data_IF_933450543324
#
_entry.id   IF_933450543324
#
_cell.length_a   1.000
_cell.length_b   1.000
_cell.length_c   1.000
_cell.angle_alpha   90.00
_cell.angle_beta   90.00
_cell.angle_gamma   90.00
#
_symmetry.space_group_name_H-M   'P 1'
#
loop_
_entity.id
_entity.type
_entity.pdbx_description
1 polymer ?
2 branched ?
3 branched ?
4 non-polymer ?
5 non-polymer ?
6 non-polymer ?
7 water ?
#
# COMPACT_ATOMS: atom_id res chain seq x y z
N UNK A 1 5.13 -8.56 -26.84
CA UNK A 1 4.19 -8.17 -25.71
C UNK A 1 3.54 -6.82 -26.05
N UNK A 2 2.26 -6.64 -25.72
CA UNK A 2 1.59 -5.34 -25.86
C UNK A 2 1.38 -4.77 -24.45
N UNK A 3 1.20 -3.44 -24.38
CA UNK A 3 0.87 -2.85 -23.12
C UNK A 3 -0.46 -3.40 -22.62
N UNK A 4 -0.53 -3.66 -21.32
CA UNK A 4 -1.76 -4.07 -20.72
C UNK A 4 -2.76 -2.92 -20.72
N UNK A 5 -4.03 -3.24 -21.00
CA UNK A 5 -5.12 -2.32 -20.88
C UNK A 5 -6.06 -2.83 -19.76
N UNK A 6 -6.62 -1.88 -19.02
CA UNK A 6 -7.54 -2.20 -17.93
C UNK A 6 -8.94 -2.38 -18.54
N UNK A 7 -9.17 -3.56 -19.12
CA UNK A 7 -10.39 -3.78 -19.90
C UNK A 7 -11.47 -4.43 -19.05
N UNK A 8 -11.12 -4.99 -17.91
CA UNK A 8 -12.05 -5.78 -17.12
C UNK A 8 -12.51 -5.02 -15.88
N UNK A 9 -13.64 -5.45 -15.33
CA UNK A 9 -14.11 -5.00 -14.04
C UNK A 9 -13.63 -5.89 -12.93
N UNK A 10 -13.91 -5.50 -11.69
CA UNK A 10 -13.57 -6.35 -10.55
C UNK A 10 -14.48 -7.57 -10.52
N UNK A 11 -13.94 -8.70 -10.08
CA UNK A 11 -14.73 -9.87 -9.76
C UNK A 11 -15.61 -9.50 -8.54
N UNK A 12 -16.73 -10.17 -8.41
CA UNK A 12 -17.53 -10.02 -7.23
C UNK A 12 -16.76 -10.61 -6.04
N UNK A 13 -16.66 -9.81 -5.00
CA UNK A 13 -15.96 -10.16 -3.80
C UNK A 13 -16.98 -10.64 -2.77
N UNK A 14 -17.03 -11.94 -2.53
CA UNK A 14 -17.94 -12.54 -1.50
C UNK A 14 -17.16 -12.99 -0.26
N UNK A 15 -15.83 -13.06 -0.37
CA UNK A 15 -14.94 -13.38 0.74
C UNK A 15 -13.49 -13.25 0.21
N UNK A 16 -12.55 -13.54 1.09
CA UNK A 16 -11.13 -13.47 0.76
C UNK A 16 -10.49 -14.81 1.08
N UNK A 17 -9.62 -15.27 0.18
CA UNK A 17 -8.87 -16.50 0.38
C UNK A 17 -7.40 -16.15 0.55
N UNK A 18 -6.66 -17.04 1.18
CA UNK A 18 -5.26 -16.84 1.41
C UNK A 18 -4.54 -16.94 0.07
N UNK A 19 -3.62 -16.00 -0.15
CA UNK A 19 -2.87 -15.92 -1.44
C UNK A 19 -1.40 -16.21 -1.18
N UNK A 20 -0.79 -15.46 -0.25
CA UNK A 20 0.62 -15.68 0.08
C UNK A 20 0.91 -15.30 1.51
N UNK A 21 1.96 -15.85 2.06
CA UNK A 21 2.38 -15.57 3.40
C UNK A 21 3.85 -15.99 3.48
N UNK A 22 4.74 -15.13 3.96
CA UNK A 22 6.15 -15.52 3.97
C UNK A 22 6.69 -15.98 5.32
N UNK A 23 6.02 -15.69 6.44
CA UNK A 23 6.53 -16.14 7.71
C UNK A 23 7.99 -15.67 7.95
N UNK A 24 8.32 -14.47 7.49
CA UNK A 24 9.69 -14.07 7.35
C UNK A 24 10.37 -13.99 8.73
N UNK A 25 9.63 -13.49 9.74
CA UNK A 25 10.23 -13.21 11.04
C UNK A 25 10.46 -14.53 11.78
N UNK A 26 9.52 -15.48 11.68
CA UNK A 26 9.72 -16.82 12.19
C UNK A 26 10.95 -17.46 11.56
N UNK A 27 10.98 -17.44 10.23
CA UNK A 27 12.08 -18.11 9.53
C UNK A 27 13.43 -17.42 9.78
N UNK A 28 13.45 -16.09 9.82
CA UNK A 28 14.68 -15.29 9.98
C UNK A 28 15.26 -15.32 11.38
N UNK A 29 14.55 -15.92 12.34
CA UNK A 29 15.12 -16.19 13.65
C UNK A 29 16.38 -17.05 13.52
N UNK A 30 16.46 -17.86 12.45
CA UNK A 30 17.60 -18.73 12.28
C UNK A 30 17.91 -18.92 10.79
N UNK A 31 17.79 -17.85 10.00
CA UNK A 31 18.26 -17.91 8.61
C UNK A 31 18.48 -16.47 8.14
N UNK A 32 19.12 -16.28 6.99
CA UNK A 32 19.66 -14.98 6.65
C UNK A 32 18.59 -14.14 5.95
N UNK A 33 17.62 -13.68 6.70
CA UNK A 33 16.52 -12.93 6.25
C UNK A 33 16.83 -11.45 6.49
N UNK A 34 16.62 -10.65 5.46
CA UNK A 34 16.79 -9.20 5.56
C UNK A 34 15.67 -8.57 6.40
N UNK A 35 16.06 -7.55 7.16
CA UNK A 35 15.10 -6.67 7.81
C UNK A 35 14.40 -5.85 6.74
N UNK A 36 13.09 -5.69 6.83
CA UNK A 36 12.31 -4.92 5.89
C UNK A 36 11.28 -4.07 6.63
N UNK A 37 10.61 -3.22 5.89
CA UNK A 37 9.29 -2.70 6.17
C UNK A 37 8.73 -2.19 4.83
N UNK A 38 7.52 -1.65 4.85
CA UNK A 38 6.87 -1.11 3.69
C UNK A 38 6.82 -2.14 2.56
N UNK A 39 6.28 -3.35 2.81
CA UNK A 39 6.20 -4.37 1.79
C UNK A 39 4.98 -4.14 0.88
N UNK A 40 4.99 -4.85 -0.24
CA UNK A 40 3.87 -4.93 -1.11
C UNK A 40 4.01 -6.12 -2.04
N UNK A 41 3.05 -6.27 -2.96
CA UNK A 41 3.01 -7.35 -3.92
C UNK A 41 2.77 -6.73 -5.28
N UNK A 42 3.39 -7.31 -6.33
CA UNK A 42 3.18 -6.80 -7.63
C UNK A 42 3.42 -7.91 -8.63
N UNK A 43 2.60 -7.96 -9.67
CA UNK A 43 2.67 -9.03 -10.66
C UNK A 43 3.30 -8.55 -11.97
N UNK A 44 4.10 -9.45 -12.56
CA UNK A 44 4.47 -9.38 -13.93
C UNK A 44 3.56 -10.32 -14.71
N UNK A 45 3.61 -10.32 -16.05
CA UNK A 45 2.75 -11.23 -16.81
C UNK A 45 2.97 -12.72 -16.53
N UNK A 46 4.15 -13.07 -16.04
CA UNK A 46 4.47 -14.47 -15.82
C UNK A 46 4.80 -14.84 -14.36
N UNK A 47 4.68 -13.92 -13.41
CA UNK A 47 5.12 -14.23 -12.05
C UNK A 47 4.56 -13.10 -11.19
N UNK A 48 4.23 -13.39 -9.94
CA UNK A 48 3.89 -12.36 -8.93
C UNK A 48 4.94 -12.46 -7.82
N UNK A 49 5.39 -11.31 -7.33
CA UNK A 49 6.49 -11.27 -6.36
C UNK A 49 6.13 -10.37 -5.18
N UNK A 50 6.78 -10.66 -4.06
CA UNK A 50 6.79 -9.77 -2.89
C UNK A 50 7.88 -8.71 -3.09
N UNK A 51 7.63 -7.51 -2.57
CA UNK A 51 8.48 -6.36 -2.61
C UNK A 51 8.53 -5.76 -1.21
N UNK A 52 9.62 -5.09 -0.89
CA UNK A 52 9.74 -4.32 0.33
C UNK A 52 11.00 -3.47 0.29
N UNK A 53 11.09 -2.57 1.29
CA UNK A 53 12.31 -1.82 1.51
C UNK A 53 13.17 -2.54 2.53
N UNK A 54 14.28 -3.09 2.06
CA UNK A 54 15.27 -3.62 2.90
C UNK A 54 15.87 -2.53 3.79
N UNK A 55 16.41 -2.97 4.94
CA UNK A 55 17.25 -2.11 5.78
C UNK A 55 18.74 -2.45 5.65
N UNK A 56 19.12 -3.32 4.72
CA UNK A 56 20.51 -3.62 4.47
C UNK A 56 21.21 -4.30 5.65
N UNK A 57 20.52 -5.26 6.28
CA UNK A 57 21.04 -6.07 7.36
C UNK A 57 20.07 -7.22 7.46
N UNK A 58 20.53 -8.34 8.00
CA UNK A 58 19.68 -9.42 8.48
C UNK A 58 19.06 -9.09 9.83
N UNK A 59 17.96 -9.81 10.18
CA UNK A 59 17.27 -9.67 11.48
C UNK A 59 18.24 -9.99 12.61
N UNK A 60 18.86 -11.16 12.51
CA UNK A 60 19.77 -11.63 13.54
C UNK A 60 21.11 -10.87 13.51
N UNK A 61 21.37 -10.08 12.47
CA UNK A 61 22.59 -9.31 12.39
C UNK A 61 22.62 -8.18 13.42
N UNK A 62 23.82 -7.86 13.90
CA UNK A 62 23.97 -6.74 14.83
C UNK A 62 23.51 -5.42 14.22
N UNK A 63 23.54 -5.25 12.87
CA UNK A 63 23.08 -4.06 12.24
C UNK A 63 21.55 -3.90 12.26
N UNK A 64 20.83 -4.90 12.77
CA UNK A 64 19.37 -4.78 12.95
C UNK A 64 19.05 -3.71 14.00
N UNK A 65 20.01 -3.42 14.86
CA UNK A 65 19.78 -2.43 15.93
C UNK A 65 19.62 -1.07 15.30
N UNK A 66 18.44 -0.44 15.49
CA UNK A 66 18.20 0.90 14.97
C UNK A 66 17.27 0.91 13.75
N UNK A 67 16.75 -0.26 13.35
CA UNK A 67 15.98 -0.35 12.14
C UNK A 67 14.56 0.15 12.28
N UNK A 68 14.17 0.68 13.46
CA UNK A 68 12.94 1.49 13.47
C UNK A 68 13.09 2.71 12.53
N UNK A 69 14.32 3.19 12.32
CA UNK A 69 14.56 4.43 11.57
C UNK A 69 14.17 4.22 10.10
N UNK A 70 13.54 5.24 9.52
CA UNK A 70 12.93 5.15 8.15
C UNK A 70 13.91 5.29 6.98
N UNK A 71 14.89 6.21 7.08
CA UNK A 71 15.53 6.69 5.84
C UNK A 71 17.05 6.71 5.95
N UNK A 72 17.69 5.59 5.71
CA UNK A 72 19.10 5.48 5.73
C UNK A 72 19.59 5.23 4.30
N UNK A 73 20.90 5.34 4.14
CA UNK A 73 21.58 5.05 2.89
C UNK A 73 21.65 3.54 2.63
N UNK A 74 21.16 2.70 3.56
CA UNK A 74 21.37 1.25 3.47
C UNK A 74 20.09 0.54 2.99
N UNK A 75 19.06 1.31 2.59
CA UNK A 75 17.77 0.77 2.21
C UNK A 75 17.73 0.64 0.71
N UNK A 76 16.92 -0.33 0.28
CA UNK A 76 16.70 -0.55 -1.14
C UNK A 76 15.35 -1.22 -1.34
N UNK A 77 14.77 -1.00 -2.51
CA UNK A 77 13.62 -1.77 -2.91
C UNK A 77 14.12 -3.14 -3.40
N UNK A 78 13.60 -4.18 -2.77
CA UNK A 78 13.91 -5.55 -3.13
C UNK A 78 12.62 -6.26 -3.53
N UNK A 79 12.79 -7.28 -4.40
CA UNK A 79 11.70 -8.21 -4.66
C UNK A 79 12.19 -9.64 -4.51
N UNK A 80 11.25 -10.54 -4.28
CA UNK A 80 11.61 -11.90 -4.07
C UNK A 80 10.40 -12.78 -4.37
N UNK A 81 10.62 -14.10 -4.61
CA UNK A 81 9.51 -14.97 -4.99
C UNK A 81 8.37 -15.03 -3.99
N UNK A 82 7.15 -15.15 -4.54
CA UNK A 82 5.93 -15.05 -3.75
C UNK A 82 6.01 -16.07 -2.61
N UNK A 83 5.76 -15.59 -1.40
CA UNK A 83 5.65 -16.36 -0.18
C UNK A 83 6.98 -16.93 0.33
N UNK A 84 8.09 -16.77 -0.41
CA UNK A 84 9.42 -16.97 0.19
C UNK A 84 9.68 -15.79 1.12
N UNK A 85 10.65 -15.89 2.06
CA UNK A 85 11.06 -14.71 2.81
C UNK A 85 12.09 -13.91 2.04
N UNK A 86 12.29 -12.62 2.38
CA UNK A 86 13.30 -11.79 1.75
C UNK A 86 14.69 -12.14 2.29
N UNK A 87 15.39 -13.05 1.61
CA UNK A 87 16.65 -13.43 2.11
C UNK A 87 17.78 -12.71 1.40
N UNK A 88 18.95 -12.78 2.00
CA UNK A 88 20.14 -12.18 1.36
C UNK A 88 20.36 -12.77 -0.02
N UNK A 89 20.07 -14.06 -0.16
CA UNK A 89 20.48 -14.83 -1.32
C UNK A 89 19.38 -14.89 -2.39
N UNK A 90 18.13 -14.53 -2.08
CA UNK A 90 17.04 -14.68 -3.08
C UNK A 90 16.43 -13.30 -3.38
N UNK A 91 16.91 -12.23 -2.80
CA UNK A 91 16.25 -10.93 -2.91
C UNK A 91 16.91 -10.16 -4.06
N UNK A 92 16.12 -9.65 -5.00
CA UNK A 92 16.65 -8.92 -6.13
C UNK A 92 16.47 -7.45 -5.84
N UNK A 93 17.55 -6.68 -5.96
CA UNK A 93 17.42 -5.22 -5.71
C UNK A 93 16.89 -4.54 -6.97
N UNK A 94 15.77 -3.82 -6.84
CA UNK A 94 15.17 -3.07 -7.95
C UNK A 94 15.79 -1.68 -8.08
N UNK A 95 16.03 -1.00 -6.96
CA UNK A 95 16.68 0.28 -6.94
C UNK A 95 17.00 0.62 -5.48
N UNK A 96 17.76 1.70 -5.29
CA UNK A 96 18.24 2.12 -3.96
C UNK A 96 17.40 3.26 -3.45
N UNK A 97 16.97 3.17 -2.19
CA UNK A 97 16.24 4.26 -1.59
C UNK A 97 15.30 3.80 -0.49
N UNK A 98 14.49 4.76 0.00
CA UNK A 98 13.78 4.56 1.21
C UNK A 98 12.30 4.90 1.06
N UNK A 99 11.83 5.00 -0.19
CA UNK A 99 10.43 5.11 -0.53
C UNK A 99 10.27 4.67 -1.98
N UNK A 100 9.22 3.90 -2.28
CA UNK A 100 9.21 3.24 -3.60
C UNK A 100 7.82 3.02 -4.13
N UNK A 101 7.75 2.69 -5.43
CA UNK A 101 6.64 2.06 -6.06
C UNK A 101 7.20 1.26 -7.24
N UNK A 102 6.36 0.38 -7.82
CA UNK A 102 6.77 -0.46 -8.95
C UNK A 102 5.53 -0.96 -9.63
N UNK A 103 5.55 -1.09 -10.97
CA UNK A 103 4.50 -1.74 -11.66
C UNK A 103 4.97 -2.19 -13.03
N UNK A 104 4.30 -3.23 -13.54
CA UNK A 104 4.56 -3.75 -14.85
C UNK A 104 3.49 -3.22 -15.80
N UNK A 105 3.93 -2.80 -17.00
CA UNK A 105 3.02 -2.19 -17.95
C UNK A 105 2.56 -3.18 -19.02
N UNK A 106 2.98 -4.44 -18.89
CA UNK A 106 2.67 -5.52 -19.82
C UNK A 106 3.82 -5.86 -20.71
N UNK A 107 4.71 -4.88 -20.93
CA UNK A 107 5.95 -5.12 -21.65
C UNK A 107 7.09 -5.31 -20.66
N UNK A 108 7.29 -4.36 -19.73
CA UNK A 108 8.33 -4.50 -18.75
C UNK A 108 7.92 -3.71 -17.52
N UNK A 109 8.81 -3.67 -16.53
CA UNK A 109 8.50 -3.10 -15.25
C UNK A 109 9.17 -1.75 -15.08
N UNK A 110 8.39 -0.88 -14.44
CA UNK A 110 8.91 0.40 -13.95
C UNK A 110 9.04 0.30 -12.44
N UNK A 111 10.20 0.73 -11.89
CA UNK A 111 10.43 0.80 -10.47
C UNK A 111 10.93 2.18 -10.12
N UNK A 112 10.42 2.74 -9.00
CA UNK A 112 10.82 4.09 -8.61
C UNK A 112 11.30 4.02 -7.17
N UNK A 113 12.50 4.55 -6.89
CA UNK A 113 13.04 4.64 -5.55
C UNK A 113 13.51 6.07 -5.32
N UNK A 114 13.19 6.60 -4.15
CA UNK A 114 13.61 7.92 -3.73
C UNK A 114 14.66 7.76 -2.65
N UNK A 115 15.73 8.56 -2.75
CA UNK A 115 16.77 8.60 -1.76
C UNK A 115 17.16 10.05 -1.51
N UNK A 116 18.00 10.21 -0.48
CA UNK A 116 18.60 11.50 -0.17
C UNK A 116 18.25 11.93 1.28
N UNK A 117 18.80 13.09 1.66
CA UNK A 117 18.51 13.67 2.95
C UNK A 117 17.14 14.33 2.80
N UNK A 118 16.60 14.76 3.93
CA UNK A 118 15.25 15.23 3.93
C UNK A 118 15.01 16.43 3.03
N UNK A 119 16.00 17.32 2.94
CA UNK A 119 15.86 18.56 2.21
C UNK A 119 16.41 18.47 0.79
N UNK A 120 16.72 17.25 0.28
CA UNK A 120 17.38 17.19 -0.99
C UNK A 120 17.22 15.78 -1.61
N UNK A 121 16.02 15.22 -1.49
CA UNK A 121 15.78 13.85 -2.00
C UNK A 121 15.50 13.90 -3.49
N UNK A 122 15.64 12.75 -4.14
CA UNK A 122 15.38 12.64 -5.58
C UNK A 122 14.86 11.22 -5.87
N UNK A 123 13.89 11.17 -6.77
CA UNK A 123 13.37 9.95 -7.38
C UNK A 123 14.22 9.56 -8.61
N UNK A 124 14.51 8.26 -8.73
CA UNK A 124 15.04 7.68 -9.94
C UNK A 124 14.01 6.67 -10.42
N UNK A 125 13.60 6.85 -11.67
CA UNK A 125 12.64 6.05 -12.33
C UNK A 125 13.39 5.08 -13.24
N UNK A 126 13.26 3.81 -12.92
CA UNK A 126 13.84 2.66 -13.63
C UNK A 126 12.79 2.04 -14.53
N UNK A 127 13.21 1.67 -15.75
CA UNK A 127 12.34 1.00 -16.68
C UNK A 127 13.15 -0.07 -17.40
N UNK A 128 12.64 -1.29 -17.41
CA UNK A 128 13.40 -2.39 -18.00
C UNK A 128 14.76 -2.54 -17.30
N UNK A 129 14.76 -2.37 -15.98
CA UNK A 129 15.88 -2.54 -15.06
C UNK A 129 17.06 -1.62 -15.39
N UNK A 130 16.74 -0.46 -15.98
CA UNK A 130 17.71 0.57 -16.22
C UNK A 130 17.16 1.92 -15.78
N UNK A 131 18.02 2.84 -15.28
CA UNK A 131 17.55 4.15 -14.87
C UNK A 131 17.24 4.97 -16.12
N UNK A 132 16.08 5.63 -16.12
CA UNK A 132 15.71 6.43 -17.28
C UNK A 132 15.50 7.92 -16.94
N UNK A 133 14.75 8.21 -15.87
CA UNK A 133 14.34 9.57 -15.52
C UNK A 133 14.67 9.82 -14.05
N UNK A 134 14.95 11.08 -13.72
CA UNK A 134 15.19 11.50 -12.34
C UNK A 134 14.34 12.73 -12.07
N UNK A 135 13.86 12.80 -10.82
CA UNK A 135 13.02 13.96 -10.38
C UNK A 135 13.58 14.45 -9.08
N UNK A 136 13.93 15.74 -9.04
CA UNK A 136 14.39 16.35 -7.79
C UNK A 136 13.21 16.77 -6.92
N UNK A 137 13.46 16.77 -5.62
CA UNK A 137 12.53 17.31 -4.61
C UNK A 137 12.05 18.68 -5.08
N UNK A 138 10.73 18.88 -4.98
CA UNK A 138 10.15 20.20 -5.29
C UNK A 138 9.82 21.00 -4.04
N UNK A 139 9.67 20.37 -2.88
CA UNK A 139 9.32 21.08 -1.67
C UNK A 139 10.40 20.95 -0.58
N UNK A 140 11.46 20.19 -0.86
CA UNK A 140 12.61 20.02 0.04
C UNK A 140 12.19 19.50 1.41
N UNK A 141 11.30 18.51 1.41
CA UNK A 141 10.83 17.93 2.67
C UNK A 141 10.31 16.51 2.44
N UNK A 142 11.25 15.59 2.28
CA UNK A 142 11.02 14.16 2.22
C UNK A 142 10.10 13.82 1.04
N UNK A 143 10.59 14.10 -0.18
CA UNK A 143 9.95 13.59 -1.36
C UNK A 143 9.66 12.10 -1.14
N UNK A 144 8.46 11.62 -1.50
CA UNK A 144 8.05 10.27 -1.07
C UNK A 144 6.88 9.79 -1.92
N UNK A 145 6.64 8.48 -1.97
CA UNK A 145 5.64 7.95 -2.85
C UNK A 145 4.90 6.78 -2.19
N UNK A 146 4.34 5.91 -3.01
CA UNK A 146 3.16 5.08 -2.67
C UNK A 146 3.45 4.01 -1.62
N UNK A 147 4.60 3.35 -1.72
CA UNK A 147 4.91 2.15 -0.91
C UNK A 147 4.00 0.96 -1.26
N UNK A 148 3.39 0.98 -2.44
CA UNK A 148 2.75 -0.16 -3.03
C UNK A 148 2.71 0.01 -4.55
N UNK A 149 2.17 -0.97 -5.23
CA UNK A 149 2.30 -0.99 -6.71
C UNK A 149 1.53 0.17 -7.35
N UNK A 150 2.09 0.67 -8.45
CA UNK A 150 1.39 1.55 -9.36
C UNK A 150 0.58 0.69 -10.34
N UNK A 151 -0.19 1.35 -11.18
CA UNK A 151 -1.00 0.66 -12.18
C UNK A 151 -0.80 1.32 -13.54
N UNK A 152 -0.81 0.50 -14.57
CA UNK A 152 -0.62 1.02 -15.93
C UNK A 152 -1.83 0.75 -16.81
N UNK A 153 -1.98 1.62 -17.84
CA UNK A 153 -3.02 1.43 -18.83
C UNK A 153 -2.44 1.92 -20.17
N UNK A 154 -2.38 1.01 -21.15
CA UNK A 154 -1.81 1.34 -22.46
C UNK A 154 -0.46 2.05 -22.30
N UNK A 155 0.36 1.58 -21.37
CA UNK A 155 1.71 2.10 -21.21
C UNK A 155 1.80 3.29 -20.28
N UNK A 156 0.69 3.90 -19.89
CA UNK A 156 0.70 5.05 -19.01
C UNK A 156 0.50 4.54 -17.57
N UNK A 157 1.46 4.87 -16.71
CA UNK A 157 1.51 4.40 -15.34
C UNK A 157 1.55 5.64 -14.45
N UNK A 158 0.38 6.06 -13.91
CA UNK A 158 0.35 7.17 -12.97
C UNK A 158 0.93 6.78 -11.62
N UNK A 159 1.63 7.72 -11.02
CA UNK A 159 2.23 7.54 -9.71
C UNK A 159 1.93 8.79 -8.89
N UNK A 160 1.55 8.59 -7.63
CA UNK A 160 1.31 9.72 -6.73
C UNK A 160 2.53 9.93 -5.84
N UNK A 161 2.99 11.20 -5.74
CA UNK A 161 4.08 11.57 -4.87
C UNK A 161 3.60 12.70 -3.97
N UNK A 162 4.23 12.82 -2.81
CA UNK A 162 4.08 13.94 -1.94
C UNK A 162 5.44 14.49 -1.55
N UNK A 163 5.54 15.83 -1.41
CA UNK A 163 6.76 16.47 -0.88
C UNK A 163 6.28 17.66 -0.02
N UNK A 164 6.78 17.76 1.21
CA UNK A 164 6.32 18.74 2.11
C UNK A 164 5.92 18.12 3.43
N UNK A 165 5.26 18.95 4.25
CA UNK A 165 4.94 18.58 5.57
C UNK A 165 4.10 17.31 5.60
N UNK A 166 4.32 16.48 6.62
CA UNK A 166 3.43 15.34 6.90
C UNK A 166 2.27 15.73 7.83
N UNK A 167 2.26 16.97 8.33
CA UNK A 167 1.32 17.42 9.40
C UNK A 167 0.69 18.77 9.04
N UNK A 168 0.41 18.96 7.76
CA UNK A 168 0.03 20.23 7.27
C UNK A 168 -0.12 20.10 5.76
N UNK A 169 -0.52 21.17 5.08
CA UNK A 169 -0.55 21.17 3.61
C UNK A 169 0.82 20.80 3.04
N UNK A 170 0.79 20.01 1.95
CA UNK A 170 1.97 19.57 1.27
C UNK A 170 1.68 19.66 -0.23
N UNK A 171 2.71 19.36 -1.03
CA UNK A 171 2.63 19.45 -2.47
C UNK A 171 2.63 18.03 -3.06
N UNK A 172 1.42 17.55 -3.35
CA UNK A 172 1.22 16.23 -3.91
C UNK A 172 1.12 16.41 -5.40
N UNK A 173 1.77 15.49 -6.13
CA UNK A 173 1.74 15.52 -7.56
C UNK A 173 1.40 14.12 -8.11
N UNK A 174 0.59 14.08 -9.19
CA UNK A 174 0.36 12.86 -9.96
C UNK A 174 1.24 12.96 -11.21
N UNK A 175 2.19 12.02 -11.35
CA UNK A 175 3.02 11.91 -12.51
C UNK A 175 2.47 10.80 -13.39
N UNK A 176 2.49 11.05 -14.69
CA UNK A 176 2.07 10.08 -15.67
C UNK A 176 3.30 9.62 -16.43
N UNK A 177 3.76 8.37 -16.20
CA UNK A 177 4.94 7.88 -16.84
C UNK A 177 4.58 6.98 -18.00
N UNK A 178 5.47 6.94 -19.00
CA UNK A 178 5.40 5.89 -20.05
C UNK A 178 6.82 5.56 -20.48
N UNK A 179 7.18 4.30 -20.38
CA UNK A 179 8.54 3.81 -20.68
C UNK A 179 9.55 4.58 -19.82
N UNK A 180 9.13 4.89 -18.59
CA UNK A 180 9.94 5.56 -17.60
C UNK A 180 10.15 7.02 -17.84
N UNK A 181 9.47 7.59 -18.83
CA UNK A 181 9.57 9.00 -19.15
C UNK A 181 8.32 9.72 -18.65
N UNK A 182 8.49 11.02 -18.35
CA UNK A 182 7.38 11.81 -17.89
C UNK A 182 6.58 12.32 -19.08
N UNK A 183 5.31 11.93 -19.16
CA UNK A 183 4.39 12.49 -20.15
C UNK A 183 3.85 13.81 -19.64
N UNK A 184 3.53 13.87 -18.35
CA UNK A 184 2.77 14.96 -17.78
C UNK A 184 2.87 14.77 -16.26
N UNK A 185 2.72 15.88 -15.53
CA UNK A 185 2.38 15.78 -14.13
C UNK A 185 1.34 16.85 -13.81
N UNK A 186 0.58 16.62 -12.75
CA UNK A 186 -0.43 17.55 -12.32
C UNK A 186 -0.34 17.69 -10.82
N UNK A 187 -0.61 18.87 -10.24
CA UNK A 187 -0.77 18.96 -8.80
C UNK A 187 -2.10 18.33 -8.39
N UNK A 188 -2.17 17.87 -7.15
CA UNK A 188 -3.39 17.32 -6.61
C UNK A 188 -4.52 18.35 -6.77
N UNK A 189 -5.69 17.87 -7.20
CA UNK A 189 -6.90 18.67 -7.22
C UNK A 189 -7.98 17.93 -6.46
N UNK A 190 -9.18 18.53 -6.39
CA UNK A 190 -10.30 17.95 -5.65
C UNK A 190 -10.27 18.31 -4.19
N UNK A 191 -10.93 17.49 -3.37
CA UNK A 191 -11.25 17.90 -2.00
C UNK A 191 -10.43 17.16 -0.94
N UNK A 192 -9.55 16.23 -1.35
CA UNK A 192 -8.61 15.63 -0.39
C UNK A 192 -7.65 16.72 0.06
N UNK A 193 -7.44 16.86 1.37
CA UNK A 193 -6.67 17.97 1.89
C UNK A 193 -5.22 17.58 2.15
N UNK A 194 -4.91 16.27 2.15
CA UNK A 194 -3.57 15.79 2.41
C UNK A 194 -3.51 14.36 1.88
N UNK A 195 -2.38 14.00 1.25
CA UNK A 195 -2.25 12.67 0.61
C UNK A 195 -0.91 12.05 0.99
N UNK A 196 -0.98 10.81 1.45
CA UNK A 196 0.20 10.01 1.61
C UNK A 196 -0.06 8.59 1.14
N UNK A 197 1.00 7.94 0.64
CA UNK A 197 1.05 6.47 0.56
C UNK A 197 -0.17 5.87 -0.14
N UNK A 198 -0.45 6.29 -1.37
CA UNK A 198 -1.63 5.80 -2.04
C UNK A 198 -1.49 4.31 -2.41
N UNK A 199 -2.60 3.60 -2.26
CA UNK A 199 -2.80 2.22 -2.63
C UNK A 199 -3.75 2.19 -3.82
N UNK A 200 -3.29 1.65 -4.99
CA UNK A 200 -4.04 1.80 -6.20
C UNK A 200 -4.43 0.46 -6.84
N UNK A 201 -5.48 0.50 -7.64
CA UNK A 201 -5.88 -0.63 -8.49
C UNK A 201 -6.58 -0.05 -9.72
N UNK A 202 -6.66 -0.84 -10.79
CA UNK A 202 -7.31 -0.43 -12.00
C UNK A 202 -8.42 -1.36 -12.41
N UNK A 203 -9.45 -0.79 -13.04
CA UNK A 203 -10.51 -1.54 -13.66
C UNK A 203 -11.23 -0.59 -14.64
N UNK A 204 -11.67 -1.15 -15.77
CA UNK A 204 -12.39 -0.46 -16.83
C UNK A 204 -11.79 0.95 -17.04
N UNK A 205 -10.48 0.99 -17.27
CA UNK A 205 -9.75 2.18 -17.73
C UNK A 205 -9.82 3.34 -16.74
N UNK A 206 -9.92 2.97 -15.47
CA UNK A 206 -9.90 3.94 -14.36
C UNK A 206 -8.99 3.38 -13.25
N UNK A 207 -8.16 4.22 -12.66
CA UNK A 207 -7.31 3.83 -11.57
C UNK A 207 -7.83 4.54 -10.32
N UNK A 208 -8.06 3.74 -9.27
CA UNK A 208 -8.55 4.22 -7.97
C UNK A 208 -7.46 4.03 -6.93
N UNK A 209 -7.10 5.12 -6.25
CA UNK A 209 -6.11 5.10 -5.22
C UNK A 209 -6.75 5.49 -3.88
N UNK A 210 -6.53 4.69 -2.84
CA UNK A 210 -6.94 5.03 -1.48
C UNK A 210 -5.70 5.37 -0.69
N UNK A 211 -5.71 6.52 -0.01
CA UNK A 211 -4.49 7.07 0.50
C UNK A 211 -4.66 7.35 1.99
N UNK A 212 -3.65 7.98 2.58
CA UNK A 212 -3.58 8.26 4.00
C UNK A 212 -3.50 9.79 4.17
N UNK A 213 -4.55 10.38 4.78
CA UNK A 213 -4.49 11.79 5.18
C UNK A 213 -3.80 11.83 6.53
N UNK A 214 -2.48 12.06 6.54
CA UNK A 214 -1.75 12.02 7.75
C UNK A 214 -2.05 13.26 8.62
N UNK A 215 -2.57 14.33 8.02
CA UNK A 215 -2.72 15.61 8.72
C UNK A 215 -3.94 15.57 9.64
N UNK A 216 -5.15 15.60 9.09
CA UNK A 216 -6.37 15.76 9.91
C UNK A 216 -7.36 14.59 9.80
N UNK A 217 -7.30 13.76 8.75
CA UNK A 217 -8.42 12.93 8.37
C UNK A 217 -8.29 11.48 8.88
N UNK A 218 -9.37 10.92 9.44
CA UNK A 218 -9.39 9.50 9.81
C UNK A 218 -10.24 8.70 8.85
N UNK A 219 -10.95 9.41 7.95
CA UNK A 219 -11.48 8.85 6.71
C UNK A 219 -10.31 8.89 5.70
N UNK A 220 -10.34 8.02 4.68
CA UNK A 220 -9.21 7.98 3.76
C UNK A 220 -9.56 8.79 2.52
N UNK A 221 -8.60 9.59 2.04
CA UNK A 221 -8.75 10.26 0.76
C UNK A 221 -8.69 9.23 -0.39
N UNK A 222 -9.38 9.55 -1.47
CA UNK A 222 -9.43 8.71 -2.62
C UNK A 222 -9.09 9.60 -3.81
N UNK A 223 -8.14 9.14 -4.61
CA UNK A 223 -7.84 9.76 -5.91
C UNK A 223 -8.27 8.82 -7.00
N UNK A 224 -9.03 9.32 -7.99
CA UNK A 224 -9.40 8.53 -9.13
C UNK A 224 -8.81 9.16 -10.39
N UNK A 225 -8.10 8.32 -11.13
CA UNK A 225 -7.26 8.75 -12.24
C UNK A 225 -7.78 8.14 -13.53
N UNK A 226 -7.93 9.00 -14.53
CA UNK A 226 -8.19 8.64 -15.90
C UNK A 226 -6.83 8.60 -16.60
N UNK A 227 -6.25 7.40 -16.86
CA UNK A 227 -4.91 7.37 -17.42
C UNK A 227 -4.84 7.62 -18.93
N UNK A 228 -6.00 7.81 -19.56
CA UNK A 228 -6.04 8.18 -21.01
C UNK A 228 -6.02 9.70 -21.12
N UNK A 229 -6.94 10.35 -20.41
CA UNK A 229 -7.02 11.79 -20.38
C UNK A 229 -5.88 12.37 -19.56
N UNK A 230 -5.30 11.53 -18.69
CA UNK A 230 -4.30 11.94 -17.70
C UNK A 230 -4.80 13.08 -16.85
N UNK A 231 -5.94 12.82 -16.20
CA UNK A 231 -6.62 13.75 -15.30
C UNK A 231 -7.04 12.95 -14.08
N UNK A 232 -7.41 13.66 -13.03
CA UNK A 232 -7.83 12.97 -11.83
C UNK A 232 -8.79 13.85 -11.02
N UNK A 233 -9.40 13.23 -10.02
CA UNK A 233 -10.11 13.97 -9.01
C UNK A 233 -9.80 13.33 -7.68
N UNK A 234 -10.21 14.01 -6.62
CA UNK A 234 -10.00 13.49 -5.27
C UNK A 234 -11.19 13.84 -4.40
N UNK A 235 -11.39 12.98 -3.42
CA UNK A 235 -12.40 13.20 -2.36
C UNK A 235 -12.01 12.30 -1.21
N UNK A 236 -12.92 12.12 -0.23
CA UNK A 236 -12.73 11.15 0.82
C UNK A 236 -13.77 10.03 0.67
N UNK A 237 -13.46 8.87 1.24
CA UNK A 237 -14.49 7.87 1.44
C UNK A 237 -15.56 8.49 2.39
N UNK A 238 -16.81 8.58 1.91
CA UNK A 238 -17.96 9.22 2.58
C UNK A 238 -18.36 8.41 3.83
N UNK A 239 -18.17 7.08 3.76
CA UNK A 239 -18.66 6.17 4.82
C UNK A 239 -18.22 6.56 6.21
N UNK A 240 -19.12 6.38 7.21
CA UNK A 240 -18.73 6.51 8.60
C UNK A 240 -17.94 5.34 9.15
N UNK A 241 -17.64 4.34 8.31
CA UNK A 241 -16.74 3.28 8.75
C UNK A 241 -15.33 3.78 8.51
N UNK A 242 -14.71 4.35 9.53
CA UNK A 242 -13.46 5.04 9.34
C UNK A 242 -12.30 4.03 9.28
N UNK A 243 -11.34 4.29 8.37
CA UNK A 243 -10.39 3.20 8.10
C UNK A 243 -8.92 3.59 8.20
N UNK A 244 -8.59 4.78 8.69
CA UNK A 244 -7.21 5.06 9.05
C UNK A 244 -6.95 4.54 10.47
N UNK A 245 -5.74 4.75 10.97
CA UNK A 245 -5.30 4.37 12.32
C UNK A 245 -4.16 5.27 12.72
N UNK A 246 -4.17 5.81 13.93
CA UNK A 246 -5.27 5.77 14.90
C UNK A 246 -6.46 6.57 14.37
N UNK A 247 -7.60 6.42 15.04
CA UNK A 247 -8.78 7.02 14.56
C UNK A 247 -9.75 7.13 15.74
N UNK A 248 -10.76 8.01 15.64
CA UNK A 248 -11.86 8.01 16.61
C UNK A 248 -12.82 6.86 16.31
N UNK A 249 -13.75 6.65 17.24
CA UNK A 249 -14.76 5.68 17.02
C UNK A 249 -15.62 6.08 15.83
N UNK A 250 -16.23 5.08 15.21
CA UNK A 250 -17.04 5.28 14.07
C UNK A 250 -18.26 6.12 14.42
N UNK A 251 -18.53 7.19 13.66
CA UNK A 251 -19.78 7.94 13.81
C UNK A 251 -20.93 7.26 13.04
N UNK A 252 -22.07 7.96 12.86
CA UNK A 252 -23.13 7.41 12.03
C UNK A 252 -23.16 8.09 10.67
N UNK A 253 -22.45 9.22 10.54
CA UNK A 253 -22.38 9.91 9.26
C UNK A 253 -20.93 10.40 9.07
N UNK A 254 -20.38 10.08 7.88
CA UNK A 254 -19.00 10.43 7.61
C UNK A 254 -18.90 11.75 6.86
N UNK A 255 -17.79 11.95 6.17
CA UNK A 255 -17.56 13.16 5.43
C UNK A 255 -16.95 12.81 4.08
N UNK A 256 -17.60 13.33 3.04
CA UNK A 256 -17.24 13.06 1.60
C UNK A 256 -16.08 13.96 1.12
N UNK A 257 -16.01 15.20 1.61
CA UNK A 257 -15.19 16.25 1.01
C UNK A 257 -14.31 16.98 2.01
N UNK A 258 -14.16 16.45 3.22
CA UNK A 258 -13.22 16.98 4.18
C UNK A 258 -12.81 15.86 5.11
N UNK A 259 -11.68 16.05 5.83
CA UNK A 259 -11.19 15.07 6.79
C UNK A 259 -12.19 14.92 7.96
N UNK A 260 -12.43 13.67 8.36
CA UNK A 260 -13.18 13.39 9.51
C UNK A 260 -12.23 13.57 10.67
N UNK A 261 -12.54 14.52 11.59
CA UNK A 261 -11.55 14.93 12.58
C UNK A 261 -11.49 14.06 13.83
N UNK A 262 -10.55 14.38 14.73
CA UNK A 262 -10.44 13.64 15.99
C UNK A 262 -9.03 13.19 16.26
N UNK A 263 -8.29 12.90 15.18
CA UNK A 263 -6.90 12.45 15.28
C UNK A 263 -6.06 13.20 14.24
N UNK A 264 -4.91 13.72 14.66
CA UNK A 264 -4.08 14.57 13.84
C UNK A 264 -2.71 13.94 13.70
N UNK A 265 -2.06 14.21 12.57
CA UNK A 265 -0.63 14.01 12.46
C UNK A 265 -0.22 12.56 12.71
N UNK A 266 -0.97 11.64 12.16
CA UNK A 266 -0.62 10.26 12.18
C UNK A 266 -1.53 9.53 11.21
N UNK A 267 -1.21 8.26 11.00
CA UNK A 267 -2.02 7.46 10.10
C UNK A 267 -1.33 6.14 9.83
N UNK A 268 -1.87 5.41 8.87
CA UNK A 268 -1.22 4.18 8.38
C UNK A 268 -1.62 4.01 6.92
N UNK A 269 -0.72 3.49 6.10
CA UNK A 269 -1.09 3.17 4.73
C UNK A 269 -2.18 2.10 4.74
N UNK A 270 -3.20 2.28 3.87
CA UNK A 270 -4.28 1.34 3.75
C UNK A 270 -4.86 1.37 2.37
N UNK A 271 -6.04 0.72 2.21
CA UNK A 271 -6.56 0.49 0.87
C UNK A 271 -8.07 0.23 0.95
N UNK A 272 -8.71 0.27 -0.20
CA UNK A 272 -10.07 -0.13 -0.34
C UNK A 272 -10.30 -0.57 -1.76
N UNK A 273 -11.40 -1.28 -1.98
CA UNK A 273 -11.93 -1.55 -3.32
C UNK A 273 -13.31 -0.89 -3.37
N UNK A 274 -13.50 0.05 -4.29
CA UNK A 274 -14.67 0.93 -4.28
C UNK A 274 -15.42 0.66 -5.57
N UNK A 275 -16.46 -0.15 -5.48
CA UNK A 275 -17.09 -0.69 -6.68
C UNK A 275 -18.59 -0.90 -6.41
N UNK A 276 -19.28 0.21 -6.02
CA UNK A 276 -20.73 0.14 -5.77
C UNK A 276 -21.01 -0.80 -4.63
N UNK A 277 -21.95 -1.73 -4.84
CA UNK A 277 -22.25 -2.61 -3.74
C UNK A 277 -21.06 -3.54 -3.47
N UNK A 278 -20.23 -3.76 -4.50
CA UNK A 278 -19.05 -4.62 -4.35
C UNK A 278 -17.88 -3.82 -3.77
N UNK A 279 -18.11 -3.13 -2.64
CA UNK A 279 -17.12 -2.30 -2.02
C UNK A 279 -16.68 -2.95 -0.71
N UNK A 280 -15.37 -3.09 -0.54
CA UNK A 280 -14.77 -3.65 0.65
C UNK A 280 -13.69 -2.69 1.13
N UNK A 281 -13.66 -2.43 2.44
CA UNK A 281 -12.70 -1.57 3.08
C UNK A 281 -11.83 -2.41 4.03
N UNK A 282 -10.52 -2.19 4.02
CA UNK A 282 -9.67 -2.74 5.04
C UNK A 282 -9.45 -1.75 6.17
N UNK A 283 -9.30 -2.27 7.39
CA UNK A 283 -8.81 -1.46 8.48
C UNK A 283 -8.24 -2.32 9.62
N UNK A 284 -7.43 -1.66 10.46
CA UNK A 284 -7.02 -2.19 11.72
C UNK A 284 -8.30 -2.36 12.56
N UNK A 285 -8.25 -3.36 13.45
CA UNK A 285 -9.39 -3.53 14.34
C UNK A 285 -9.27 -2.44 15.42
N UNK A 286 -8.09 -2.29 16.00
CA UNK A 286 -7.87 -1.26 16.98
C UNK A 286 -8.04 0.13 16.41
N UNK A 287 -8.66 1.04 17.21
CA UNK A 287 -8.69 2.43 16.86
C UNK A 287 -7.45 3.15 17.35
N UNK A 288 -6.62 2.52 18.18
CA UNK A 288 -5.51 3.22 18.78
C UNK A 288 -4.16 2.82 18.21
N UNK A 289 -4.01 1.57 17.80
CA UNK A 289 -2.71 1.05 17.40
C UNK A 289 -2.84 0.17 16.17
N UNK A 290 -1.68 -0.21 15.63
CA UNK A 290 -1.63 -1.06 14.44
C UNK A 290 -1.76 -2.51 14.88
N UNK A 291 -2.94 -2.86 15.35
CA UNK A 291 -3.21 -4.21 15.79
C UNK A 291 -4.54 -4.65 15.19
N UNK A 292 -4.55 -5.89 14.75
CA UNK A 292 -5.63 -6.51 14.08
C UNK A 292 -5.81 -6.02 12.65
N UNK A 293 -6.64 -6.73 11.92
CA UNK A 293 -6.98 -6.32 10.56
C UNK A 293 -8.25 -7.01 10.16
N UNK A 294 -9.12 -6.26 9.49
CA UNK A 294 -10.35 -6.78 9.03
C UNK A 294 -10.74 -6.15 7.70
N UNK A 295 -11.53 -6.91 6.95
CA UNK A 295 -12.18 -6.41 5.76
C UNK A 295 -13.68 -6.29 6.04
N UNK A 296 -14.28 -5.20 5.63
CA UNK A 296 -15.69 -4.96 5.78
C UNK A 296 -16.26 -4.62 4.43
N UNK A 297 -17.39 -5.25 4.13
CA UNK A 297 -18.12 -4.96 2.94
C UNK A 297 -19.04 -3.79 3.29
N UNK A 298 -18.88 -2.66 2.60
CA UNK A 298 -19.54 -1.43 2.95
C UNK A 298 -20.10 -0.90 1.63
N UNK A 299 -21.29 -1.37 1.22
CA UNK A 299 -21.87 -0.96 -0.05
C UNK A 299 -21.86 0.56 -0.20
N UNK A 300 -21.32 1.02 -1.33
CA UNK A 300 -21.28 2.42 -1.72
C UNK A 300 -20.53 3.29 -0.72
N UNK A 301 -19.48 2.74 -0.06
CA UNK A 301 -18.73 3.51 0.88
C UNK A 301 -18.27 4.84 0.31
N UNK A 302 -17.85 4.86 -0.96
CA UNK A 302 -17.25 6.03 -1.49
C UNK A 302 -18.25 7.19 -1.49
N UNK A 303 -19.54 6.90 -1.76
CA UNK A 303 -20.49 7.94 -2.09
C UNK A 303 -21.59 8.10 -1.03
N UNK A 304 -21.70 7.13 -0.13
CA UNK A 304 -22.86 7.09 0.85
C UNK A 304 -22.31 7.40 2.24
N UNK A 305 -22.64 8.60 2.76
CA UNK A 305 -22.14 9.06 4.01
C UNK A 305 -22.79 8.41 5.25
N UNK A 306 -23.68 7.44 5.05
CA UNK A 306 -24.19 6.68 6.21
C UNK A 306 -23.94 5.17 6.05
N UNK A 307 -23.17 4.79 5.00
CA UNK A 307 -22.97 3.35 4.64
C UNK A 307 -22.29 2.62 5.81
N UNK A 308 -22.90 1.48 6.18
CA UNK A 308 -22.36 0.64 7.23
C UNK A 308 -22.11 -0.77 6.68
N UNK A 309 -21.38 -1.62 7.41
CA UNK A 309 -21.04 -2.94 6.90
C UNK A 309 -22.23 -3.87 6.73
N UNK A 310 -22.19 -4.69 5.68
CA UNK A 310 -23.20 -5.72 5.43
C UNK A 310 -22.58 -7.14 5.55
N UNK A 311 -21.24 -7.20 5.66
CA UNK A 311 -20.48 -8.46 5.69
C UNK A 311 -19.07 -8.11 6.13
N UNK A 312 -18.32 -9.08 6.62
CA UNK A 312 -16.96 -8.84 6.93
C UNK A 312 -16.10 -10.09 7.00
N UNK A 313 -14.80 -9.85 7.17
CA UNK A 313 -13.89 -10.97 7.35
C UNK A 313 -12.75 -10.49 8.21
N UNK A 314 -12.45 -11.24 9.28
CA UNK A 314 -11.28 -10.99 10.11
C UNK A 314 -10.04 -11.56 9.39
N UNK A 315 -8.99 -10.76 9.29
CA UNK A 315 -7.73 -11.19 8.64
C UNK A 315 -6.68 -11.45 9.72
N UNK A 316 -6.54 -10.54 10.69
CA UNK A 316 -5.58 -10.60 11.77
C UNK A 316 -6.35 -10.22 13.04
N UNK A 317 -6.21 -11.07 14.08
CA UNK A 317 -6.89 -10.79 15.34
C UNK A 317 -6.35 -9.50 15.94
N UNK A 318 -7.17 -8.88 16.78
CA UNK A 318 -6.78 -7.68 17.46
C UNK A 318 -5.67 -7.92 18.47
N UNK A 319 -5.38 -9.17 18.82
CA UNK A 319 -4.31 -9.49 19.71
C UNK A 319 -2.98 -9.76 18.98
N UNK A 320 -2.95 -9.43 17.66
CA UNK A 320 -1.75 -9.62 16.86
C UNK A 320 -1.46 -8.29 16.16
N UNK A 321 -0.19 -8.07 15.88
CA UNK A 321 0.25 -6.82 15.25
C UNK A 321 -0.05 -6.87 13.73
N UNK A 322 -0.50 -5.74 13.22
CA UNK A 322 -0.66 -5.53 11.75
C UNK A 322 0.32 -4.43 11.33
N UNK A 323 -0.14 -3.50 10.48
CA UNK A 323 0.78 -2.59 9.83
C UNK A 323 0.15 -2.03 8.60
N UNK A 324 1.01 -1.67 7.65
CA UNK A 324 0.56 -1.16 6.38
C UNK A 324 -0.28 -2.20 5.65
N UNK A 325 -1.14 -1.73 4.76
CA UNK A 325 -1.81 -2.61 3.84
C UNK A 325 -2.02 -1.88 2.51
N UNK A 326 -2.13 -2.67 1.45
CA UNK A 326 -2.20 -2.12 0.10
C UNK A 326 -2.81 -3.10 -0.88
N UNK A 327 -3.21 -2.56 -2.01
CA UNK A 327 -3.87 -3.28 -3.08
C UNK A 327 -2.86 -3.65 -4.18
N UNK A 328 -3.17 -4.77 -4.82
CA UNK A 328 -2.57 -5.16 -6.07
C UNK A 328 -3.58 -6.12 -6.73
N UNK A 329 -3.38 -6.37 -8.03
CA UNK A 329 -4.13 -7.44 -8.72
C UNK A 329 -3.18 -8.08 -9.72
N UNK A 330 -3.51 -9.31 -10.09
CA UNK A 330 -2.87 -9.97 -11.18
C UNK A 330 -3.65 -9.62 -12.46
N UNK A 331 -3.20 -8.57 -13.12
CA UNK A 331 -3.79 -8.07 -14.34
C UNK A 331 -3.63 -9.05 -15.51
N UNK A 332 -2.80 -10.07 -15.35
CA UNK A 332 -2.52 -11.01 -16.43
C UNK A 332 -3.15 -12.38 -16.19
N UNK A 333 -4.09 -12.48 -15.27
CA UNK A 333 -4.74 -13.75 -14.98
C UNK A 333 -5.75 -14.10 -16.09
N UNK A 334 -6.20 -15.34 -16.09
CA UNK A 334 -7.24 -15.75 -17.02
C UNK A 334 -8.60 -15.28 -16.51
N UNK A 335 -9.56 -15.24 -17.42
CA UNK A 335 -10.91 -15.06 -16.99
C UNK A 335 -11.41 -13.68 -17.33
N UNK A 336 -12.57 -13.35 -16.80
CA UNK A 336 -13.36 -12.25 -17.35
C UNK A 336 -13.29 -11.02 -16.45
N UNK A 337 -12.65 -11.16 -15.28
CA UNK A 337 -12.68 -10.09 -14.33
C UNK A 337 -11.35 -10.08 -13.55
N UNK A 338 -11.03 -8.93 -12.94
CA UNK A 338 -9.82 -8.77 -12.16
C UNK A 338 -10.14 -9.13 -10.71
N UNK A 339 -9.36 -10.04 -10.13
CA UNK A 339 -9.55 -10.48 -8.78
C UNK A 339 -8.80 -9.53 -7.84
N UNK A 340 -9.57 -8.80 -7.03
CA UNK A 340 -9.04 -7.93 -6.01
C UNK A 340 -8.10 -8.70 -5.08
N UNK A 341 -6.95 -8.09 -4.79
CA UNK A 341 -6.02 -8.66 -3.79
C UNK A 341 -5.51 -7.56 -2.86
N UNK A 342 -4.99 -7.97 -1.71
CA UNK A 342 -4.35 -7.07 -0.83
C UNK A 342 -3.30 -7.79 -0.02
N UNK A 343 -2.42 -7.01 0.59
CA UNK A 343 -1.46 -7.54 1.56
C UNK A 343 -1.63 -6.75 2.87
N UNK A 344 -1.18 -7.36 3.97
CA UNK A 344 -0.97 -6.69 5.24
C UNK A 344 0.46 -6.96 5.69
N UNK A 345 1.13 -5.87 6.06
CA UNK A 345 2.41 -5.84 6.68
C UNK A 345 2.19 -6.17 8.16
N UNK A 346 2.84 -7.23 8.66
CA UNK A 346 2.71 -7.64 10.08
C UNK A 346 3.98 -7.22 10.79
N UNK A 347 3.95 -6.01 11.39
CA UNK A 347 5.14 -5.40 11.93
C UNK A 347 5.52 -6.07 13.25
N UNK A 348 6.80 -6.41 13.37
CA UNK A 348 7.29 -6.92 14.62
C UNK A 348 8.44 -6.06 15.08
N UNK A 349 8.69 -6.09 16.39
CA UNK A 349 9.73 -5.33 16.96
C UNK A 349 9.29 -3.92 17.34
N UNK A 350 10.19 -2.94 17.18
CA UNK A 350 9.89 -1.59 17.71
C UNK A 350 8.86 -0.87 16.83
N UNK A 351 8.04 0.00 17.45
CA UNK A 351 8.13 0.45 18.84
C UNK A 351 7.31 -0.42 19.82
N UNK A 352 6.44 -1.29 19.30
CA UNK A 352 5.50 -1.95 20.20
C UNK A 352 6.19 -3.01 21.04
N UNK A 353 7.19 -3.67 20.46
CA UNK A 353 7.93 -4.79 21.08
C UNK A 353 9.38 -4.34 21.24
N UNK A 354 9.66 -3.60 22.33
CA UNK A 354 10.90 -2.93 22.43
C UNK A 354 11.92 -3.71 23.25
N UNK A 355 11.68 -4.99 23.52
CA UNK A 355 12.75 -5.83 24.08
C UNK A 355 13.76 -6.26 23.00
N UNK A 356 13.35 -6.15 21.74
CA UNK A 356 14.33 -6.26 20.65
C UNK A 356 14.67 -4.84 20.20
N UNK A 357 15.82 -4.72 19.52
CA UNK A 357 16.33 -3.46 19.06
C UNK A 357 16.03 -3.17 17.58
N UNK A 358 15.30 -4.10 16.93
CA UNK A 358 14.99 -3.99 15.52
C UNK A 358 13.50 -3.73 15.31
N UNK A 359 13.19 -3.41 14.06
CA UNK A 359 11.84 -3.35 13.55
C UNK A 359 11.85 -4.10 12.22
N UNK A 360 10.94 -5.04 12.05
CA UNK A 360 10.83 -5.70 10.74
C UNK A 360 9.36 -6.08 10.55
N UNK A 361 9.06 -6.94 9.57
CA UNK A 361 7.70 -7.33 9.33
C UNK A 361 7.73 -8.67 8.61
N UNK A 362 6.58 -9.32 8.56
CA UNK A 362 6.34 -10.32 7.54
C UNK A 362 5.12 -9.89 6.73
N UNK A 363 4.72 -10.73 5.77
CA UNK A 363 3.67 -10.39 4.86
C UNK A 363 2.62 -11.49 4.91
N UNK A 364 1.35 -11.08 4.87
CA UNK A 364 0.25 -11.94 4.52
C UNK A 364 -0.52 -11.24 3.41
N UNK A 365 -1.09 -12.02 2.49
CA UNK A 365 -1.80 -11.46 1.35
C UNK A 365 -2.97 -12.37 1.00
N UNK A 366 -4.10 -11.78 0.58
CA UNK A 366 -5.29 -12.50 0.30
C UNK A 366 -5.86 -11.94 -1.00
N UNK A 367 -6.64 -12.75 -1.73
CA UNK A 367 -7.34 -12.29 -2.92
C UNK A 367 -8.81 -12.65 -2.74
N UNK A 368 -9.68 -12.05 -3.53
CA UNK A 368 -11.11 -12.25 -3.36
C UNK A 368 -11.56 -13.57 -3.97
N UNK A 369 -12.61 -14.13 -3.38
CA UNK A 369 -13.34 -15.29 -3.86
C UNK A 369 -14.78 -14.90 -4.18
N UNK A 370 -15.37 -15.56 -5.19
CA UNK A 370 -16.86 -15.47 -5.40
C UNK A 370 -17.59 -16.46 -4.50
N UNK A 371 -16.87 -17.36 -3.80
CA UNK A 371 -17.49 -18.14 -2.74
C UNK A 371 -17.57 -17.33 -1.47
N UNK A 372 -18.34 -17.84 -0.51
CA UNK A 372 -18.39 -17.31 0.84
C UNK A 372 -17.60 -18.26 1.74
N UNK A 373 -16.27 -18.06 1.74
CA UNK A 373 -15.36 -18.96 2.41
C UNK A 373 -15.29 -18.68 3.90
N UNK A 374 -15.00 -19.76 4.63
CA UNK A 374 -14.64 -19.66 6.02
C UNK A 374 -13.44 -18.80 6.24
N UNK A 375 -13.42 -18.12 7.40
CA UNK A 375 -12.29 -17.25 7.74
C UNK A 375 -11.37 -17.86 8.78
N UNK A 376 -10.06 -17.60 8.61
CA UNK A 376 -9.06 -17.85 9.65
C UNK A 376 -8.41 -16.51 9.98
N UNK A 377 -7.48 -16.49 10.93
CA UNK A 377 -6.70 -15.31 11.19
C UNK A 377 -5.26 -15.69 10.89
N UNK A 378 -4.47 -14.69 10.50
CA UNK A 378 -3.15 -14.92 9.92
C UNK A 378 -2.11 -14.04 10.59
N UNK A 379 -1.65 -14.43 11.76
CA UNK A 379 -0.65 -13.64 12.46
C UNK A 379 0.75 -13.83 11.87
N UNK A 380 1.65 -12.96 12.27
CA UNK A 380 3.03 -13.11 11.91
C UNK A 380 3.57 -14.46 12.33
N UNK A 381 3.36 -14.79 13.60
CA UNK A 381 3.68 -16.14 14.13
C UNK A 381 5.01 -16.28 14.83
N UNK A 382 5.87 -15.24 14.84
CA UNK A 382 7.12 -15.31 15.58
C UNK A 382 6.94 -15.02 17.06
N UNK A 383 7.77 -15.72 17.86
CA UNK A 383 7.86 -15.51 19.30
C UNK A 383 9.03 -14.59 19.59
N UNK A 384 8.70 -13.39 20.05
CA UNK A 384 9.69 -12.38 20.23
C UNK A 384 10.74 -12.82 21.26
N UNK A 385 10.31 -13.60 22.26
CA UNK A 385 11.23 -14.03 23.33
C UNK A 385 12.39 -14.84 22.73
N UNK A 386 12.17 -15.49 21.58
CA UNK A 386 13.25 -16.23 20.96
C UNK A 386 14.42 -15.37 20.52
N UNK A 387 14.17 -14.09 20.24
CA UNK A 387 15.14 -13.19 19.74
C UNK A 387 15.91 -12.46 20.83
N UNK A 388 15.60 -12.77 22.09
CA UNK A 388 16.24 -12.09 23.22
C UNK A 388 17.47 -12.88 23.67
X LIG B 1 -4.02 -1.87 -25.49
X LIG B 1 -3.66 -3.03 -26.37
X LIG B 1 -2.71 -2.62 -27.52
X LIG B 1 -3.30 -1.44 -28.23
X LIG B 1 -3.70 -0.35 -27.21
X LIG B 1 -4.40 0.93 -27.73
X LIG B 1 -3.29 -5.40 -25.53
X LIG B 1 -4.21 -5.82 -26.51
X LIG B 1 -3.04 -4.05 -25.59
X LIG B 1 -2.45 -3.80 -28.26
X LIG B 1 -2.31 -0.77 -29.04
X LIG B 1 -4.64 -0.90 -26.31
X LIG B 1 -5.52 0.52 -28.50
X LIG B 1 -2.76 -6.26 -24.73
X LIG B 2 -2.23 -1.23 -30.40
X LIG B 2 -1.49 -0.19 -31.25
X LIG B 2 -1.23 -0.72 -32.70
X LIG B 2 -0.57 -2.10 -32.68
X LIG B 2 -1.47 -3.01 -31.79
X LIG B 2 -1.00 -4.43 -31.59
X LIG B 2 -2.14 2.07 -30.46
X LIG B 2 -3.28 3.03 -30.59
X LIG B 2 -2.30 1.00 -31.20
X LIG B 2 -0.42 0.20 -33.42
X LIG B 2 -0.28 -2.58 -34.04
X LIG B 2 -1.58 -2.47 -30.43
X LIG B 2 0.39 -4.36 -31.25
X LIG B 2 -1.21 2.26 -29.66
X LIG C 1 21.57 -0.75 20.24
X LIG C 1 22.46 -1.26 21.31
X LIG C 1 22.09 -0.51 22.60
X LIG C 1 22.34 0.94 22.39
X LIG C 1 21.48 1.38 21.17
X LIG C 1 21.49 2.83 20.73
X LIG C 1 22.76 -3.58 20.92
X LIG C 1 23.68 -3.17 19.73
X LIG C 1 22.10 -2.62 21.54
X LIG C 1 22.78 -1.14 23.66
X LIG C 1 21.89 1.53 23.64
X LIG C 1 21.83 0.60 20.01
X LIG C 1 22.83 3.21 20.44
X LIG C 1 22.57 -4.69 21.36
X LIG C 2 22.90 2.41 24.16
X LIG C 2 22.29 3.51 24.99
X LIG C 2 23.46 4.46 25.39
X LIG C 2 24.46 3.67 26.25
X LIG C 2 24.95 2.51 25.36
X LIG C 2 25.95 1.56 26.00
X LIG C 2 19.90 3.73 24.58
X LIG C 2 18.80 4.46 23.84
X LIG C 2 21.16 4.15 24.32
X LIG C 2 23.01 5.61 26.11
X LIG C 2 25.47 4.56 26.78
X LIG C 2 23.81 1.70 24.99
X LIG C 2 25.22 0.43 26.48
X LIG C 2 19.67 2.80 25.37
X LIG D 1 21.10 20.18 -2.28
X LIG D 1 22.05 20.99 -1.41
X LIG D 1 22.88 21.98 -2.25
X LIG D 1 23.58 21.19 -3.34
X LIG D 1 22.54 20.42 -4.17
X LIG D 1 23.21 19.64 -5.33
X LIG D 1 21.36 21.78 0.72
X LIG D 1 20.33 22.66 1.39
X LIG D 1 21.19 21.81 -0.56
X LIG D 1 23.87 22.68 -1.42
X LIG D 1 24.20 22.17 -4.16
X LIG D 1 22.00 19.49 -3.23
X LIG D 1 24.26 18.83 -4.85
X LIG D 1 22.19 21.18 1.36
X LIG D 2 25.58 21.83 -4.39
X LIG D 2 26.14 22.39 -5.72
X LIG D 2 27.55 21.96 -5.96
X LIG D 2 28.36 22.43 -4.78
X LIG D 2 27.71 21.99 -3.44
X LIG D 2 28.38 22.40 -2.15
X LIG D 2 24.38 22.70 -7.38
X LIG D 2 23.78 22.21 -8.63
X LIG D 2 25.33 22.00 -6.82
X LIG D 2 28.07 22.40 -7.22
X LIG D 2 29.66 21.84 -4.80
X LIG D 2 26.32 22.42 -3.35
X LIG D 2 28.30 23.81 -2.16
X LIG D 2 24.05 23.82 -7.00
X LIG D 3 30.76 22.74 -4.80
X LIG D 3 32.01 21.97 -4.46
X LIG D 3 33.21 22.91 -4.68
X LIG D 3 33.17 23.63 -5.98
X LIG D 3 31.89 24.40 -6.18
X LIG D 3 31.86 25.10 -7.50
X LIG D 3 32.17 20.93 -5.39
X LIG D 3 34.37 22.12 -4.55
X LIG D 3 34.25 24.58 -6.01
X LIG D 3 30.81 23.41 -6.06
X LIG D 3 30.75 25.99 -7.59
X LIG D 4 35.40 22.73 -3.77
X LIG D 4 36.63 21.91 -4.00
X LIG D 4 36.47 20.52 -3.37
X LIG D 4 36.19 20.63 -1.88
X LIG D 4 34.95 21.49 -1.70
X LIG D 4 34.59 21.70 -0.25
X LIG D 4 37.61 22.72 -3.29
X LIG D 4 37.58 19.64 -3.56
X LIG D 4 36.01 19.31 -1.33
X LIG D 4 35.09 22.75 -2.41
X LIG D 4 33.25 22.22 -0.29
X LIG D 5 38.91 22.28 -3.30
X LIG D 5 39.72 23.24 -2.41
X LIG D 5 39.80 24.59 -3.07
X LIG D 5 40.44 24.47 -4.40
X LIG D 5 39.61 23.46 -5.23
X LIG D 5 40.22 23.36 -6.57
X LIG D 5 41.03 22.69 -2.20
X LIG D 5 40.63 25.40 -2.17
X LIG D 5 40.39 25.77 -5.08
X LIG D 5 39.53 22.19 -4.55
X LIG D 5 41.63 23.14 -6.63
X LIG D 6 41.28 22.08 -0.97
X LIG D 6 42.77 21.91 -0.86
X LIG D 6 43.22 20.81 -1.87
X LIG D 6 42.38 19.50 -1.61
X LIG D 6 40.91 19.84 -1.66
X LIG D 6 39.99 18.71 -1.27
X LIG D 6 43.12 21.50 0.44
X LIG D 6 44.60 20.52 -1.74
X LIG D 6 42.70 18.48 -2.58
X LIG D 6 40.57 20.84 -0.70
X LIG D 6 40.23 18.27 0.10
X LIG D 7 31.17 27.27 -7.05
X LIG D 7 29.92 28.12 -6.92
X LIG D 7 29.36 28.40 -8.26
X LIG D 7 30.45 29.01 -9.14
X LIG D 7 31.64 28.08 -9.18
X LIG D 7 32.73 28.61 -10.10
X LIG D 7 30.33 29.33 -6.27
X LIG D 7 28.28 29.33 -8.19
X LIG D 7 29.96 29.17 -10.43
X LIG D 7 32.10 27.91 -7.93
X LIG D 7 33.11 29.89 -9.55
X LIG D 8 27.04 28.85 -8.76
X LIG D 8 26.03 30.01 -8.86
X LIG D 8 25.66 30.46 -7.44
X LIG D 8 25.24 29.34 -6.48
X LIG D 8 26.25 28.19 -6.54
X LIG D 8 25.72 26.93 -5.76
X LIG D 8 24.91 29.59 -9.65
X LIG D 8 24.59 31.37 -7.62
X LIG D 8 25.19 29.78 -5.10
X LIG D 8 26.46 27.84 -7.92
X LIG D 8 26.83 26.07 -5.36
X LIG D 9 34.16 30.56 -10.33
X LIG D 9 34.40 31.96 -9.78
X LIG D 9 33.08 32.71 -10.11
X LIG D 9 32.69 32.72 -11.59
X LIG D 9 32.61 31.31 -12.08
X LIG D 9 32.31 31.30 -13.58
X LIG D 9 35.70 32.48 -10.25
X LIG D 9 33.15 34.02 -9.62
X LIG D 9 31.34 33.12 -11.85
X LIG D 9 33.85 30.68 -11.73
X LIG D 9 32.51 30.00 -14.14
X LIG E 1 24.53 -19.68 9.06
X LIG F 1 -4.93 10.14 9.56
X LIG G 1 20.24 0.20 10.81
X LIG G 1 21.48 -0.48 10.86
X LIG G 1 20.60 1.65 10.90
X LIG G 1 22.07 1.86 10.70
X LIG G 1 19.72 2.33 9.88
X LIG G 1 19.25 3.60 10.36
X LIG H 1 20.86 6.19 -21.26
X LIG H 1 21.17 5.55 -20.02
X LIG H 1 20.05 7.48 -21.07
X LIG H 1 18.79 7.22 -20.43
X LIG H 1 19.79 8.13 -22.42
X LIG H 1 19.16 9.42 -22.20
X LIG I 1 -11.10 -14.28 -13.12
X LIG I 1 -11.35 -15.69 -13.19
X LIG I 1 -10.22 -13.98 -11.90
X LIG I 1 -10.68 -14.67 -10.74
X LIG I 1 -8.77 -14.40 -12.20
X LIG I 1 -7.91 -13.98 -11.13
X LIG J 1 -6.61 21.84 -2.11
X LIG J 1 -6.59 21.85 -0.65
X LIG J 1 -6.98 20.46 -2.75
X LIG J 1 -7.19 20.43 -4.19
X LIG J 1 -5.83 19.55 -2.58
X LIG J 1 -5.45 19.52 -1.19
X LIG K 1 -20.06 16.27 3.15
X LIG K 1 -19.94 14.84 3.38
X LIG K 1 -19.76 17.42 4.19
X LIG K 1 -20.18 17.29 5.56
X LIG K 1 -18.27 17.70 4.23
X LIG K 1 -17.60 16.68 3.46
X LIG L 1 7.45 3.66 13.56
X LIG L 1 7.13 4.00 14.93
X LIG L 1 7.25 4.87 12.61
X LIG L 1 7.66 6.01 13.38
X LIG L 1 8.16 4.85 11.36
X LIG L 1 9.52 4.35 11.60
X LIG M 1 4.85 5.01 9.37
X LIG M 1 3.85 5.62 9.75
X LIG M 1 5.11 3.87 9.77
X LIG M 1 5.71 5.58 8.37
X LIG M 1 6.86 4.77 7.81
X LIG M 1 7.37 5.30 6.44
X LIG M 1 7.52 6.82 6.48
X LIG M 1 8.03 7.33 5.20
X LIG M 1 9.23 7.84 4.99
X LIG M 1 10.05 8.04 5.88
X LIG M 1 9.54 8.21 3.57
X LIG M 1 6.16 7.46 6.75
X LIG M 1 5.51 6.84 7.96
X LIG M 1 6.33 8.88 6.91
X LIG M 1 5.70 9.68 5.90
X LIG M 1 4.18 9.48 5.78
X LIG M 1 6.18 11.08 6.19
X LIG M 1 7.63 11.22 5.99
X LIG M 1 3.39 10.13 6.82
X LIG M 1 8.61 4.64 6.04
#
# INVERSE_FOLDING_TARGET
RDFNNLTKGLCTINSWHIYGKDNAVRIGEDSDVLVTREPYVSCDPDECRFYALSQGTTIRGKHSNGTIHDRSQYRALISWPLSSPPTVYNSRVECIGWSSTSCHDGKTRMSICISGPNNNASAVIWYNRRPVTEINTWARNILRTQESECVCHNGVCPVVFTDGSATGPAETRIYYFKEGKILKWEPLAGTAKHIEECSCYGERAEITCTCRDNWQGSNRPVIRIDPVAMTHTSQYICSPVLTDNPRPNDPTVGKCNDPYPGNNNNGVKGFSYLDGVNTWLGRTISIASRSGYEMLKVPNALTDDKSKPTQGQTIVLNTDWSGYSGSFMDYWAEGECYRACFYVELIRGRPKEDKVWWTSNSIVSMCSSTEFLGQWDWPDGAKIEYFL
NAG C1 C2 C3 C4 C5 C6 C7 C8 N2 O3 O4 O5 O6 O7
NAG C1 C2 C3 C4 C5 C6 C7 C8 N2 O3 O4 O5 O6 O7
NAG C1 C2 C3 C4 C5 C6 C7 C8 N2 O3 O4 O5 O6 O7
NAG C1 C2 C3 C4 C5 C6 C7 C8 N2 O3 O4 O5 O6 O7
NAG C1 C2 C3 C4 C5 C6 C7 C8 N2 O3 O4 O5 O6 O7
NAG C1 C2 C3 C4 C5 C6 C7 C8 N2 O3 O4 O5 O6 O7
BMA C1 C2 C3 C4 C5 C6 O2 O3 O4 O5 O6
MAN C1 C2 C3 C4 C5 C6 O2 O3 O4 O5 O6
MAN C1 C2 C3 C4 C5 C6 O2 O3 O4 O5 O6
MAN C1 C2 C3 C4 C5 C6 O2 O3 O4 O5 O6
MAN C1 C2 C3 C4 C5 C6 O2 O3 O4 O5 O6
MAN C1 C2 C3 C4 C5 C6 O2 O3 O4 O5 O6
MAN C1 C2 C3 C4 C5 C6 O2 O3 O4 O5 O6
CA CA
CA CA
GOL C1 O1 C2 O2 C3 O3
GOL C1 O1 C2 O2 C3 O3
GOL C1 O1 C2 O2 C3 O3
GOL C1 O1 C2 O2 C3 O3
GOL C1 O1 C2 O2 C3 O3
GOL C1 O1 C2 O2 C3 O3
G39 C1 O1A O1B C2 C3 C4 C5 N5 C10 O10 C11 C6 C7 O7 C8 C9 C81 C82 C91 N4
#
